data_IF_172351945345
#
_entry.id   IF_172351945345
#
_cell.length_a   1.000
_cell.length_b   1.000
_cell.length_c   1.000
_cell.angle_alpha   90.00
_cell.angle_beta   90.00
_cell.angle_gamma   90.00
#
_symmetry.space_group_name_H-M   'P 1'
#
loop_
_entity.id
_entity.type
_entity.pdbx_description
1 polymer ?
#
# COMPACT_ATOMS: atom_id res chain seq x y z
N UNK A 1 -16.96 -17.27 13.16
CA UNK A 1 -16.65 -16.77 12.34
C UNK A 1 -16.73 -15.37 12.96
N UNK A 2 -17.45 -14.94 13.39
CA UNK A 2 -17.57 -13.41 14.48
C UNK A 2 -15.59 -12.90 15.20
N UNK A 3 -15.09 -14.10 15.72
CA UNK A 3 -13.69 -14.12 15.93
C UNK A 3 -12.75 -13.68 15.59
N UNK A 4 -13.11 -14.13 14.00
CA UNK A 4 -11.29 -13.78 12.65
C UNK A 4 -12.46 -11.69 12.60
N UNK A 5 -13.47 -11.34 12.45
CA UNK A 5 -13.98 -9.86 12.14
C UNK A 5 -13.56 -9.24 13.63
N UNK A 6 -13.72 -9.39 14.50
CA UNK A 6 -13.13 -8.59 15.71
C UNK A 6 -11.72 -8.78 16.15
N UNK A 7 -10.73 -9.57 15.17
CA UNK A 7 -9.09 -9.35 15.38
C UNK A 7 -8.97 -8.14 13.89
N UNK A 8 -9.96 -8.28 13.04
CA UNK A 8 -9.61 -7.19 11.96
C UNK A 8 -9.72 -5.67 12.58
N UNK A 9 -11.41 -5.77 13.27
CA UNK A 9 -11.17 -4.20 13.53
C UNK A 9 -10.72 -3.53 15.14
N UNK A 10 -9.95 -5.24 15.91
CA UNK A 10 -9.19 -4.21 17.17
C UNK A 10 -7.70 -4.44 16.64
N UNK A 11 -7.18 -4.20 15.02
CA UNK A 11 -6.33 -4.10 14.66
C UNK A 11 -5.93 -2.82 15.31
N UNK A 12 -5.06 -2.68 15.58
CA UNK A 12 -4.07 -1.10 15.85
C UNK A 12 -3.82 -0.32 14.78
N UNK A 13 -3.53 0.83 14.58
CA UNK A 13 -3.19 1.53 13.75
C UNK A 13 -1.85 1.87 13.51
N UNK A 14 -1.36 1.04 12.60
CA UNK A 14 0.33 1.07 11.97
C UNK A 14 1.48 1.87 11.11
N UNK A 15 0.25 2.93 11.10
CA UNK A 15 1.05 4.26 11.30
C UNK A 15 2.20 5.13 11.56
N UNK A 16 2.18 5.05 13.02
CA UNK A 16 3.02 5.29 13.82
C UNK A 16 4.66 3.82 13.43
N UNK A 17 4.42 3.25 12.76
CA UNK A 17 5.28 2.26 12.52
C UNK A 17 6.15 2.69 11.10
N UNK A 18 5.52 3.39 10.67
CA UNK A 18 6.12 3.53 9.24
C UNK A 18 7.35 4.14 9.11
N UNK A 19 7.50 5.08 10.59
CA UNK A 19 9.03 5.71 10.40
C UNK A 19 10.25 5.27 11.37
N UNK A 20 9.78 3.62 11.58
CA UNK A 20 10.42 2.71 12.14
C UNK A 20 11.21 1.86 11.32
N UNK A 21 10.74 1.81 10.16
CA UNK A 21 10.75 0.82 8.65
C UNK A 21 12.46 1.43 8.31
N UNK A 22 13.46 0.71 8.76
CA UNK A 22 14.63 1.10 7.99
C UNK A 22 15.18 0.29 6.70
N UNK A 23 14.34 -0.53 6.32
CA UNK A 23 14.39 -1.55 4.78
C UNK A 23 14.08 -0.28 3.98
N UNK A 24 14.80 -0.78 2.85
CA UNK A 24 14.78 -0.13 1.68
C UNK A 24 13.13 -0.72 1.33
N UNK A 25 11.35 0.34 1.30
CA UNK A 25 10.58 0.20 0.84
C UNK A 25 9.86 0.46 -0.34
N UNK A 26 9.46 -0.16 -1.47
CA UNK A 26 8.62 0.47 -2.83
C UNK A 26 7.21 0.52 -2.24
N UNK A 27 6.68 1.08 -2.06
CA UNK A 27 4.85 1.63 -2.26
C UNK A 27 4.65 1.59 -3.32
N UNK A 28 3.62 0.72 -3.86
CA UNK A 28 2.71 0.80 -5.20
C UNK A 28 1.62 1.04 -5.09
N UNK A 29 1.23 2.29 -5.78
CA UNK A 29 -0.18 2.66 -5.70
C UNK A 29 -0.83 2.41 -7.29
N UNK A 30 -1.89 2.54 -7.42
CA UNK A 30 -2.65 2.50 -8.56
C UNK A 30 -3.69 3.69 -8.85
N UNK A 31 -3.76 4.39 -9.84
CA UNK A 31 -4.26 5.72 -10.30
C UNK A 31 -5.81 5.23 -9.95
N UNK A 32 -6.48 3.90 -10.61
CA UNK A 32 -8.01 3.96 -10.56
C UNK A 32 -8.63 3.10 -9.15
N UNK A 33 -7.75 2.90 -8.21
CA UNK A 33 -8.39 2.32 -6.73
C UNK A 33 -9.19 3.32 -6.09
N UNK A 34 -10.27 2.66 -6.04
CA UNK A 34 -11.76 3.11 -5.27
C UNK A 34 -11.35 2.93 -3.94
N UNK A 35 -10.94 1.66 -3.74
CA UNK A 35 -10.65 1.44 -1.95
C UNK A 35 -9.80 1.85 -1.01
N UNK A 36 -8.61 2.48 -1.93
CA UNK A 36 -7.04 2.56 -1.46
C UNK A 36 -6.82 4.07 -2.29
N UNK A 37 -7.64 5.37 -2.55
CA UNK A 37 -6.70 6.08 -3.02
C UNK A 37 -5.26 6.75 -3.39
N UNK A 38 -4.56 6.66 -4.05
CA UNK A 38 -3.39 7.29 -4.53
C UNK A 38 -2.50 7.98 -3.36
N UNK A 39 -3.13 9.31 -3.17
CA UNK A 39 -3.00 10.26 -2.51
C UNK A 39 -2.56 9.64 -0.70
N UNK A 40 -3.27 9.46 -0.39
CA UNK A 40 -3.28 8.38 0.63
C UNK A 40 -1.92 7.24 1.06
N UNK A 41 -1.86 6.42 -0.05
CA UNK A 41 -0.50 5.69 -0.33
C UNK A 41 0.39 6.54 -0.55
N UNK A 42 0.83 7.88 -0.94
CA UNK A 42 1.73 8.70 -1.33
C UNK A 42 1.75 9.07 -0.28
N UNK A 43 1.42 9.62 0.80
CA UNK A 43 1.41 10.41 2.45
C UNK A 43 2.28 9.39 3.07
N UNK A 44 1.43 7.85 3.13
CA UNK A 44 2.23 7.15 3.87
C UNK A 44 3.66 6.41 3.30
N UNK A 45 3.39 6.88 1.57
CA UNK A 45 5.54 6.44 1.60
C UNK A 45 5.92 7.49 1.73
N UNK A 46 5.55 8.76 2.16
CA UNK A 46 6.92 10.19 2.68
C UNK A 46 6.56 9.94 4.21
N UNK A 47 6.22 9.32 5.01
CA UNK A 47 6.33 9.04 6.54
C UNK A 47 7.66 7.91 6.76
N UNK A 48 8.14 7.09 5.83
CA UNK A 48 8.78 6.04 5.34
C UNK A 48 10.45 6.61 5.49
N UNK A 49 11.24 6.70 5.58
CA UNK A 49 12.82 7.42 5.84
C UNK A 49 13.21 6.65 4.58
N UNK A 50 13.08 5.58 3.72
CA UNK A 50 13.43 4.78 2.46
C UNK A 50 12.51 4.26 1.30
N UNK A 51 11.26 4.75 1.67
CA UNK A 51 10.61 4.37 0.82
C UNK A 51 10.45 5.34 -0.37
N UNK A 52 9.86 4.34 -1.47
CA UNK A 52 10.25 5.23 -3.08
C UNK A 52 8.20 4.46 -3.41
N UNK A 53 7.70 5.68 -4.04
CA UNK A 53 6.57 5.51 -4.10
C UNK A 53 6.34 5.09 -5.62
N UNK A 54 5.41 4.83 -5.87
CA UNK A 54 5.58 3.84 -7.88
C UNK A 54 4.11 3.57 -7.85
N UNK A 55 3.50 4.46 -8.55
CA UNK A 55 1.99 5.13 -9.25
C UNK A 55 1.97 4.29 -10.96
N UNK A 56 1.04 2.96 -10.63
CA UNK A 56 0.45 2.50 -11.85
C UNK A 56 -0.59 3.50 -12.59
N UNK A 57 -0.16 3.58 -13.75
CA UNK A 57 -1.44 4.31 -14.32
C UNK A 57 -2.73 3.26 -15.11
N UNK A 58 -3.89 3.51 -14.97
CA UNK A 58 -4.74 2.85 -15.75
C UNK A 58 -4.97 0.96 -15.01
N UNK A 59 -5.14 1.37 -13.94
CA UNK A 59 -4.79 0.09 -12.87
C UNK A 59 -5.80 0.38 -11.66
N UNK A 60 -6.27 -0.41 -11.10
CA UNK A 60 -7.53 -0.40 -10.01
C UNK A 60 -6.54 -1.63 -9.20
N UNK A 61 -7.59 -1.91 -7.86
CA UNK A 61 -7.12 -2.01 -6.63
C UNK A 61 -6.17 -3.29 -7.16
N UNK A 62 -6.68 -4.55 -7.81
CA UNK A 62 -5.77 -6.06 -7.82
C UNK A 62 -4.57 -5.70 -8.91
N UNK A 63 -3.80 -4.46 -8.62
CA UNK A 63 -2.87 -4.65 -9.87
C UNK A 63 -2.01 -5.72 -10.18
N UNK A 64 -1.64 -6.79 -9.08
CA UNK A 64 -0.93 -8.09 -9.18
C UNK A 64 -2.04 -8.87 -10.13
N UNK A 65 -3.37 -9.14 -10.68
CA UNK A 65 -4.36 -9.16 -11.33
C UNK A 65 -4.22 -8.73 -12.48
N UNK A 66 -4.75 -7.62 -12.41
CA UNK A 66 -4.54 -6.72 -14.08
C UNK A 66 -3.26 -6.15 -14.61
N UNK A 67 -2.63 -6.39 -14.08
CA UNK A 67 -1.17 -5.55 -14.69
C UNK A 67 -0.04 -6.68 -14.24
N UNK A 68 -0.12 -7.62 -14.16
CA UNK A 68 0.95 -9.20 -13.60
C UNK A 68 2.58 -8.48 -13.97
N UNK A 69 2.97 -8.39 -14.80
CA UNK A 69 4.28 -7.50 -15.26
C UNK A 69 4.52 -6.38 -14.62
N UNK A 70 3.50 -5.47 -14.37
CA UNK A 70 3.90 -4.12 -13.96
C UNK A 70 4.06 -3.91 -12.27
N UNK A 71 3.72 -4.98 -11.67
CA UNK A 71 4.43 -5.07 -10.41
C UNK A 71 5.73 -5.57 -10.28
N UNK A 72 6.28 -6.50 -10.77
CA UNK A 72 7.44 -6.55 -11.04
C UNK A 72 9.01 -5.33 -11.37
N UNK A 73 9.61 -5.69 -10.59
CA UNK A 73 10.82 -4.84 -10.53
C UNK A 73 11.28 -5.81 -11.72
N UNK A 74 11.16 -5.83 -12.74
CA UNK A 74 12.65 -5.83 -14.38
C UNK A 74 13.70 -5.09 -14.11
#
# INVERSE_FOLDING_TARGET
MVAALQVICDRPDATPWCQEISAPTLVIAVADDPLIPSPVLQALAHSMPRAVYWLLPSVAHLSNVETPSSCGLD
#
